data_IF_658755174672
#
_entry.id   IF_658755174672
#
_cell.length_a   1.000
_cell.length_b   1.000
_cell.length_c   1.000
_cell.angle_alpha   90.00
_cell.angle_beta   90.00
_cell.angle_gamma   90.00
#
_symmetry.space_group_name_H-M   'P 1'
#
loop_
_entity.id
_entity.type
_entity.pdbx_description
1 polymer ?
#
# COMPACT_ATOMS: atom_id res chain seq x y z
N UNK A 1 2.29 2.60 -31.88
CA UNK A 1 0.95 2.98 -31.02
C UNK A 1 0.54 4.26 -31.62
N UNK A 2 -0.53 4.47 -31.60
CA UNK A 2 -1.01 5.69 -32.51
C UNK A 2 -0.81 6.81 -31.10
N UNK A 3 -0.21 7.98 -31.43
CA UNK A 3 0.23 9.43 -30.59
C UNK A 3 -1.15 9.80 -30.55
N UNK A 4 -1.95 9.88 -29.68
CA UNK A 4 -3.13 11.12 -29.29
C UNK A 4 -3.15 12.42 -29.88
N UNK A 5 -3.89 13.31 -30.29
CA UNK A 5 -3.82 14.52 -31.06
C UNK A 5 -3.14 15.59 -29.77
N UNK A 6 -2.09 16.32 -29.87
CA UNK A 6 -1.49 16.78 -28.88
C UNK A 6 -2.43 17.68 -27.53
N UNK A 7 -3.93 18.14 -27.81
CA UNK A 7 -4.91 18.54 -27.13
C UNK A 7 -5.32 17.95 -26.24
N UNK A 8 -5.39 16.29 -26.78
CA UNK A 8 -5.85 15.30 -26.23
C UNK A 8 -5.03 14.23 -25.23
N UNK A 9 -4.07 14.59 -25.31
CA UNK A 9 -2.94 13.54 -24.75
C UNK A 9 -2.73 13.70 -23.27
N UNK A 10 -3.21 15.03 -22.60
CA UNK A 10 -3.31 15.38 -21.01
C UNK A 10 -4.57 15.04 -20.71
N UNK A 11 -5.89 14.98 -21.38
CA UNK A 11 -7.04 14.24 -20.45
C UNK A 11 -7.01 12.53 -20.95
N UNK A 12 -6.18 12.26 -22.06
CA UNK A 12 -5.99 10.71 -21.55
C UNK A 12 -5.10 10.11 -21.20
N UNK A 13 -3.95 10.96 -20.41
CA UNK A 13 -2.92 10.67 -19.77
C UNK A 13 -3.60 10.45 -18.80
N UNK A 14 -4.36 11.27 -17.79
CA UNK A 14 -4.96 11.25 -16.44
C UNK A 14 -5.99 10.18 -16.55
N UNK A 15 -7.21 10.00 -17.59
CA UNK A 15 -7.73 8.96 -17.45
C UNK A 15 -6.85 7.67 -17.17
N UNK A 16 -5.70 7.76 -18.07
CA UNK A 16 -4.67 6.30 -17.74
C UNK A 16 -4.36 6.33 -16.29
N UNK A 17 -4.10 7.69 -15.69
CA UNK A 17 -3.36 7.59 -14.59
C UNK A 17 -4.45 7.53 -13.66
N UNK A 18 -5.32 7.24 -13.52
CA UNK A 18 -6.95 6.98 -12.67
C UNK A 18 -7.15 5.72 -12.73
N UNK A 19 -7.07 5.44 -13.51
CA UNK A 19 -6.71 3.68 -13.95
C UNK A 19 -6.18 2.33 -13.58
N UNK A 20 -4.62 3.26 -13.64
CA UNK A 20 -4.05 2.65 -13.03
C UNK A 20 -3.71 2.54 -11.64
N UNK A 21 -4.16 3.86 -10.97
CA UNK A 21 -4.50 3.84 -9.52
C UNK A 21 -5.67 3.05 -8.56
N UNK A 22 -6.66 2.38 -9.87
CA UNK A 22 -7.42 1.33 -9.01
C UNK A 22 -7.13 0.37 -9.62
N UNK A 23 -6.27 -0.10 -10.27
CA UNK A 23 -5.82 -1.54 -10.42
C UNK A 23 -4.20 -1.71 -9.74
N UNK A 24 -3.73 -0.83 -9.46
CA UNK A 24 -2.17 -0.67 -8.67
C UNK A 24 -2.00 0.02 -7.40
N UNK A 25 -1.71 -0.61 -6.90
CA UNK A 25 -1.68 0.08 -5.37
C UNK A 25 -2.61 0.42 -4.11
N UNK A 26 -3.59 -0.43 -4.58
CA UNK A 26 -5.01 -0.27 -3.31
C UNK A 26 -4.29 -1.26 -2.34
N UNK A 27 -4.93 -1.38 -0.93
CA UNK A 27 -4.28 -2.23 0.38
C UNK A 27 -5.18 -3.57 -0.27
N UNK A 28 -5.84 -3.45 -0.95
CA UNK A 28 -6.00 -5.11 -1.43
C UNK A 28 -5.56 -5.76 -2.52
N UNK A 29 -4.52 -5.06 -3.46
CA UNK A 29 -3.32 -6.05 -3.82
C UNK A 29 -2.38 -5.72 -3.08
N UNK A 30 -2.18 -5.39 -2.27
CA UNK A 30 -1.27 -5.45 -0.61
C UNK A 30 -1.17 -6.59 -0.27
N UNK A 31 -2.64 -6.71 0.14
CA UNK A 31 -2.71 -8.06 1.09
C UNK A 31 -2.60 -9.33 -0.18
N UNK A 32 -2.98 -9.16 -1.35
CA UNK A 32 -3.10 -10.10 -2.40
C UNK A 32 -1.27 -10.32 -2.15
N UNK A 33 -0.45 -9.65 -2.27
CA UNK A 33 1.43 -10.06 -2.09
C UNK A 33 1.62 -10.39 -1.10
N UNK A 34 1.26 -10.43 -0.03
CA UNK A 34 0.97 -10.66 1.36
C UNK A 34 1.88 -9.57 2.06
N UNK A 35 2.51 -8.38 1.05
CA UNK A 35 2.77 -7.09 2.15
C UNK A 35 1.89 -6.61 3.50
N UNK A 36 0.99 -6.61 3.30
CA UNK A 36 -0.58 -6.48 4.34
C UNK A 36 -0.87 -7.71 4.78
N UNK A 37 -0.75 -7.81 5.71
CA UNK A 37 -1.76 -9.11 6.78
C UNK A 37 -3.71 -8.72 6.49
N UNK A 38 -3.76 -7.44 6.86
CA UNK A 38 -5.39 -7.30 7.53
C UNK A 38 -5.64 -5.76 6.59
N UNK A 39 -6.60 -5.79 6.05
CA UNK A 39 -7.58 -4.85 6.06
C UNK A 39 -8.67 -4.63 7.25
N UNK A 40 -8.29 -2.95 7.67
CA UNK A 40 -9.47 -3.04 9.22
C UNK A 40 -10.27 -2.11 9.25
N UNK A 41 -11.58 -2.08 10.12
CA UNK A 41 -12.33 -0.80 10.22
C UNK A 41 -11.73 0.17 10.92
N UNK A 42 -11.13 1.49 10.16
CA UNK A 42 -10.77 2.32 11.28
C UNK A 42 -11.16 2.49 12.67
N UNK A 43 -12.49 2.38 12.72
CA UNK A 43 -13.19 2.83 14.48
C UNK A 43 -12.32 1.81 15.18
N UNK A 44 -12.07 0.77 14.95
CA UNK A 44 -10.71 -0.49 15.41
C UNK A 44 -9.91 -0.72 15.80
N UNK A 45 -9.13 -0.14 15.08
CA UNK A 45 -7.27 0.46 14.87
C UNK A 45 -7.15 0.38 16.32
N UNK A 46 -7.17 0.90 17.24
CA UNK A 46 -6.99 1.47 18.71
C UNK A 46 -6.91 -0.51 19.02
N UNK A 47 -7.78 -1.50 19.18
CA UNK A 47 -8.41 -2.83 19.84
C UNK A 47 -7.13 -3.47 19.11
N UNK A 48 -7.27 -3.39 17.62
CA UNK A 48 -6.95 -4.23 16.55
C UNK A 48 -4.91 -4.61 16.69
N UNK A 49 -4.48 -3.28 16.84
CA UNK A 49 -3.06 -2.81 16.99
C UNK A 49 -2.91 -3.23 18.87
N UNK A 50 -3.75 -3.38 20.07
CA UNK A 50 -3.56 -3.53 21.12
C UNK A 50 -3.14 -5.03 20.90
N UNK A 51 -4.27 -6.27 20.49
CA UNK A 51 -4.38 -7.28 20.37
C UNK A 51 -2.85 -7.88 19.54
N UNK A 52 -2.43 -7.16 18.20
CA UNK A 52 -1.48 -7.57 17.87
C UNK A 52 0.07 -7.16 18.51
N UNK A 53 0.02 -6.47 19.42
CA UNK A 53 1.50 -6.40 20.22
C UNK A 53 1.37 -7.10 21.40
N UNK A 54 0.24 -7.60 22.04
CA UNK A 54 -0.20 -8.61 23.21
C UNK A 54 0.50 -9.94 22.60
N UNK A 55 -0.16 -10.32 21.37
CA UNK A 55 -0.06 -11.69 20.95
C UNK A 55 1.66 -11.84 20.07
N UNK A 56 2.24 -10.86 20.02
CA UNK A 56 3.83 -10.52 19.68
C UNK A 56 4.58 -10.99 20.02
N UNK A 57 5.76 -12.14 19.91
CA UNK A 57 6.43 -12.88 20.72
C UNK A 57 7.43 -11.55 21.36
N UNK A 58 8.02 -11.46 22.58
CA UNK A 58 9.04 -10.70 22.75
C UNK A 58 10.31 -11.19 22.09
N UNK A 59 10.74 -10.10 21.27
CA UNK A 59 12.18 -9.99 20.32
C UNK A 59 13.27 -9.00 21.06
N UNK A 60 14.21 -9.47 20.94
CA UNK A 60 15.56 -8.28 20.77
C UNK A 60 16.00 -8.40 20.00
N UNK A 61 16.42 -7.12 18.94
CA UNK A 61 17.57 -7.07 17.95
C UNK A 61 18.55 -7.33 17.89
N UNK A 62 19.00 -7.92 16.92
CA UNK A 62 20.76 -8.61 16.99
C UNK A 62 21.11 -6.49 16.65
N UNK A 63 21.99 -5.92 16.82
CA UNK A 63 22.59 -4.69 16.94
C UNK A 63 23.61 -4.77 15.83
N UNK A 64 23.42 -3.95 14.93
CA UNK A 64 23.98 -4.23 13.69
C UNK A 64 24.57 -2.78 13.34
N UNK A 65 26.43 -2.47 12.42
CA UNK A 65 26.03 -1.20 12.19
C UNK A 65 25.65 -0.73 11.03
N UNK A 66 24.06 -0.01 11.38
CA UNK A 66 23.66 1.02 10.63
C UNK A 66 24.51 2.10 9.56
N UNK A 67 24.50 2.34 8.30
CA UNK A 67 25.09 3.42 7.58
C UNK A 67 24.23 4.91 8.50
N UNK A 68 25.89 5.87 8.90
CA UNK A 68 26.00 6.68 9.36
C UNK A 68 26.27 7.73 8.27
#
# INVERSE_FOLDING_TARGET
>A
MAAAADHEREALHDQLAAEHERIAGGVDSAIEIGVVDEKIDPSHTRSKLTEALAQAPARRGRHKNIPL
#
